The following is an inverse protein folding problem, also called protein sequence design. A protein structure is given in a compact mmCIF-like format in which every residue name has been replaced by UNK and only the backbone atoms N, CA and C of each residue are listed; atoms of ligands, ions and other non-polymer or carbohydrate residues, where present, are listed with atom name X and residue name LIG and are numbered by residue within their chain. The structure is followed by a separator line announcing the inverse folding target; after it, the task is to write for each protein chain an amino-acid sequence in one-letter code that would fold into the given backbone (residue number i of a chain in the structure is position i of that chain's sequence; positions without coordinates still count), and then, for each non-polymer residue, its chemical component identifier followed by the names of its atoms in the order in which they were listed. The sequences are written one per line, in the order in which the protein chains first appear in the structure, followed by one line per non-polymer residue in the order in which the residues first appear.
data_IF_148473815231
#
_entry.id   IF_148473815231
#
_cell.length_a   1.000
_cell.length_b   1.000
_cell.length_c   1.000
_cell.angle_alpha   90.00
_cell.angle_beta   90.00
_cell.angle_gamma   90.00
#
_symmetry.space_group_name_H-M   'P 1'
#
loop_
_entity.id
_entity.type
_entity.pdbx_description
1 polymer ?
#
# COMPACT_ATOMS: atom_id res chain seq x y z
N UNK A 1 11.71 21.49 3.63
CA UNK A 1 11.76 20.53 2.37
C UNK A 1 10.09 20.28 1.76
N UNK A 2 10.19 20.35 0.37
CA UNK A 2 9.26 20.29 -0.70
C UNK A 2 8.79 18.55 -0.70
N UNK A 3 7.43 17.96 -0.38
CA UNK A 3 7.64 16.65 -0.92
C UNK A 3 6.35 16.62 -1.76
N UNK A 4 6.48 15.64 -2.69
CA UNK A 4 5.87 15.60 -3.70
C UNK A 4 4.95 14.46 -3.19
N UNK A 5 3.96 14.01 -3.01
CA UNK A 5 3.40 12.85 -2.69
C UNK A 5 2.55 11.85 -3.77
N UNK A 6 3.30 11.46 -4.34
CA UNK A 6 2.61 10.20 -5.37
C UNK A 6 1.91 8.98 -4.96
N UNK A 7 0.22 9.24 -4.94
CA UNK A 7 -0.39 8.40 -4.24
C UNK A 7 -0.98 7.31 -4.88
N UNK A 8 -0.97 5.97 -4.04
CA UNK A 8 -1.70 5.31 -4.23
C UNK A 8 -3.27 5.17 -4.62
N UNK A 9 -3.87 4.91 -5.35
CA UNK A 9 -5.66 5.28 -5.75
C UNK A 9 -6.47 5.06 -4.31
N UNK A 10 -6.94 5.69 -4.01
CA UNK A 10 -7.71 5.41 -2.55
C UNK A 10 -9.36 4.51 -3.21
N UNK A 11 -9.08 3.69 -2.23
CA UNK A 11 -10.27 2.69 -2.39
C UNK A 11 -10.78 2.24 -1.25
N UNK A 12 -12.16 2.90 -1.02
CA UNK A 12 -13.42 3.41 0.38
C UNK A 12 -12.98 2.37 1.06
N UNK A 13 -12.84 0.75 -0.02
CA UNK A 13 -13.03 -0.37 2.01
C UNK A 13 -11.61 -0.31 1.98
N UNK A 14 -10.94 0.40 1.78
CA UNK A 14 -8.78 0.10 2.26
C UNK A 14 -8.37 0.97 2.80
N UNK A 15 -7.36 0.69 3.43
CA UNK A 15 -6.39 1.81 4.41
C UNK A 15 -5.90 3.37 3.37
N UNK A 16 -6.37 2.90 1.88
CA UNK A 16 -5.52 3.97 0.95
C UNK A 16 -6.08 5.01 0.97
N UNK A 17 -7.61 5.11 1.02
CA UNK A 17 -8.62 5.67 1.52
C UNK A 17 -8.06 6.82 2.76
N UNK A 18 -8.34 6.15 3.61
CA UNK A 18 -7.58 6.95 5.06
C UNK A 18 -5.59 7.52 4.87
N UNK A 19 -4.92 7.07 4.27
CA UNK A 19 -3.90 7.68 3.55
C UNK A 19 -3.60 8.79 2.82
N UNK A 20 -4.97 9.30 2.00
CA UNK A 20 -5.00 10.16 1.48
C UNK A 20 -4.96 11.30 2.11
N UNK A 21 -5.72 11.66 3.52
CA UNK A 21 -5.66 12.51 4.63
C UNK A 21 -5.06 12.51 5.51
N UNK A 22 -4.58 10.94 5.35
CA UNK A 22 -3.34 11.10 7.13
C UNK A 22 -1.47 11.44 6.62
N UNK A 23 -1.07 10.90 5.40
CA UNK A 23 0.00 10.87 4.98
C UNK A 23 0.41 12.71 4.91
N UNK A 24 -0.63 13.13 4.08
CA UNK A 24 -0.24 14.84 4.01
C UNK A 24 -0.07 15.76 5.62
N UNK A 25 -1.70 15.02 6.36
CA UNK A 25 -1.82 15.89 7.71
C UNK A 25 -0.18 15.19 8.62
N UNK A 26 0.16 14.30 8.51
CA UNK A 26 1.78 13.73 8.86
C UNK A 26 2.56 14.29 8.61
N UNK A 27 3.10 14.68 7.17
CA UNK A 27 4.39 15.41 6.73
C UNK A 27 4.06 17.07 7.19
N UNK A 28 2.84 17.40 7.19
CA UNK A 28 2.88 18.60 7.48
C UNK A 28 3.12 18.77 8.82
N UNK A 29 2.41 18.30 9.67
CA UNK A 29 2.85 18.35 11.18
C UNK A 29 4.11 18.57 11.46
N UNK A 30 5.17 17.64 10.27
CA UNK A 30 6.88 17.55 10.58
C UNK A 30 7.55 18.52 10.05
N UNK A 31 6.49 20.10 9.55
CA UNK A 31 7.28 20.89 9.02
C UNK A 31 7.46 20.82 7.13
N UNK A 32 7.09 19.93 6.59
CA UNK A 32 7.17 20.20 5.08
C UNK A 32 6.13 20.68 4.32
N UNK A 33 5.82 20.96 3.18
CA UNK A 33 5.20 21.66 2.37
C UNK A 33 5.05 20.14 1.46
N UNK A 34 3.61 20.31 1.22
CA UNK A 34 3.46 18.87 0.11
C UNK A 34 2.49 18.99 -0.52
N UNK A 35 2.71 18.65 -1.45
CA UNK A 35 2.42 19.04 -2.62
C UNK A 35 1.50 17.24 -3.47
N UNK A 36 0.41 16.75 -3.23
CA UNK A 36 -0.44 15.90 -3.12
C UNK A 36 -0.50 15.71 -4.77
N UNK A 37 -0.21 14.22 -5.72
CA UNK A 37 -0.27 14.47 -7.00
C UNK A 37 -1.42 12.97 -7.23
N UNK A 38 -2.41 13.69 -7.56
CA UNK A 38 -3.62 12.89 -7.47
C UNK A 38 -3.80 12.68 -8.67
N UNK A 39 -4.09 11.17 -9.32
CA UNK A 39 -3.85 10.48 -10.51
C UNK A 39 -5.69 10.70 -11.05
N UNK A 40 -6.68 11.49 -10.54
CA UNK A 40 -8.36 11.53 -10.84
C UNK A 40 -8.83 10.13 -10.02
N UNK A 41 -10.22 10.05 -10.86
CA UNK A 41 -11.10 8.99 -10.46
C UNK A 41 -10.34 7.95 -11.21
N UNK A 42 -10.57 6.65 -10.69
CA UNK A 42 -10.51 4.79 -10.97
C UNK A 42 -12.15 4.29 -11.39
N UNK A 43 -11.81 3.71 -12.43
CA UNK A 43 -13.11 2.69 -12.30
C UNK A 43 -13.54 2.20 -10.89
N UNK A 44 -14.31 1.84 -10.49
CA UNK A 44 -14.90 1.09 -9.51
C UNK A 44 -15.02 -0.63 -9.74
N UNK A 45 -15.62 -0.91 -10.91
CA UNK A 45 -15.27 -2.53 -10.95
C UNK A 45 -13.58 -2.72 -10.96
N UNK A 46 -13.70 -3.98 -10.90
CA UNK A 46 -12.19 -4.21 -10.20
C UNK A 46 -12.02 -5.19 -11.42
N UNK A 47 -10.66 -5.90 -11.65
CA UNK A 47 -10.14 -6.54 -12.81
C UNK A 47 -10.36 -7.82 -12.10
N UNK A 48 -11.45 -8.97 -12.80
CA UNK A 48 -11.24 -10.40 -12.12
C UNK A 48 -9.91 -10.61 -11.52
N UNK A 49 -9.99 -11.34 -10.36
CA UNK A 49 -8.88 -11.61 -9.31
C UNK A 49 -7.67 -10.56 -8.85
N UNK A 50 -8.29 -9.33 -8.97
CA UNK A 50 -7.63 -8.11 -7.94
C UNK A 50 -8.48 -7.55 -7.77
N UNK A 51 -8.00 -6.63 -6.77
CA UNK A 51 -8.38 -5.79 -6.12
C UNK A 51 -8.21 -4.21 -6.66
N UNK A 52 -7.85 -3.79 -7.86
CA UNK A 52 -7.98 -2.83 -8.87
C UNK A 52 -8.71 -3.26 -10.06
N UNK A 53 -8.66 -2.17 -10.63
CA UNK A 53 -9.10 -1.85 -12.06
C UNK A 53 -7.73 -1.61 -12.97
N UNK A 54 -6.95 -2.86 -13.36
CA UNK A 54 -5.56 -2.78 -14.09
C UNK A 54 -5.84 -1.35 -15.15
N UNK A 55 -6.66 -1.59 -15.90
CA UNK A 55 -6.67 -0.33 -17.08
C UNK A 55 -6.72 1.05 -16.46
N UNK A 56 -7.67 1.06 -15.32
CA UNK A 56 -7.75 1.92 -14.42
C UNK A 56 -6.37 2.95 -13.54
N UNK A 57 -5.56 1.55 -13.08
CA UNK A 57 -4.76 1.98 -12.21
C UNK A 57 -3.55 2.78 -13.16
N UNK A 58 -3.61 2.62 -14.31
CA UNK A 58 -2.64 2.29 -15.31
C UNK A 58 -2.61 4.59 -15.51
N UNK A 59 -4.03 4.10 -16.15
CA UNK A 59 -4.87 5.74 -16.07
C UNK A 59 -4.32 6.49 -15.27
N UNK A 60 -4.14 6.46 -14.18
CA UNK A 60 -4.26 6.90 -12.87
C UNK A 60 -2.73 7.38 -12.68
N UNK A 61 -1.95 6.27 -12.61
CA UNK A 61 -0.59 6.43 -12.85
C UNK A 61 0.09 7.44 -13.70
N UNK A 62 -0.46 6.75 -15.00
CA UNK A 62 0.30 8.22 -16.28
C UNK A 62 -0.51 9.33 -15.89
N UNK A 63 -1.74 9.81 -15.43
CA UNK A 63 -1.97 10.92 -15.16
C UNK A 63 -1.25 12.16 -14.06
N UNK A 64 -0.77 10.86 -12.76
CA UNK A 64 0.33 11.71 -11.71
C UNK A 64 1.51 11.81 -12.54
N UNK A 65 1.99 11.23 -13.60
CA UNK A 65 3.49 11.17 -14.46
C UNK A 65 3.30 12.57 -15.10
N UNK A 66 2.25 13.10 -15.49
CA UNK A 66 2.03 14.02 -16.23
C UNK A 66 1.84 15.16 -16.12
N UNK A 67 1.24 15.19 -14.25
CA UNK A 67 1.25 16.22 -13.55
C UNK A 67 2.75 16.54 -13.09
N UNK A 68 3.57 16.02 -12.80
CA UNK A 68 5.37 15.55 -12.72
C UNK A 68 5.78 16.80 -13.47
N UNK A 69 5.86 16.16 -14.78
CA UNK A 69 6.29 16.40 -16.51
C UNK A 69 5.97 17.78 -16.30
N UNK A 70 4.72 17.95 -16.21
CA UNK A 70 4.46 19.55 -16.38
C UNK A 70 4.88 20.13 -15.40
N UNK A 71 5.03 19.68 -14.34
CA UNK A 71 6.07 20.70 -12.99
C UNK A 71 7.23 20.73 -13.46
N UNK A 72 7.78 19.94 -14.17
CA UNK A 72 9.15 20.19 -14.33
C UNK A 72 9.84 21.02 -15.52
N UNK A 73 8.48 21.40 -16.53
CA UNK A 73 8.16 22.15 -17.82
C UNK A 73 8.06 23.67 -17.13
N UNK A 74 7.29 23.94 -15.77
CA UNK A 74 7.51 25.53 -15.59
C UNK A 74 8.48 25.23 -14.31
N UNK A 75 9.20 24.74 -14.01
CA UNK A 75 10.04 24.94 -13.07
C UNK A 75 9.68 24.97 -11.98
N UNK A 76 8.60 24.04 -11.05
CA UNK A 76 8.07 24.07 -9.90
C UNK A 76 8.73 23.12 -9.33
N UNK A 77 9.58 22.02 -9.69
CA UNK A 77 10.44 21.15 -8.96
C UNK A 77 11.72 21.90 -9.08
N UNK A 78 12.39 21.65 -7.88
CA UNK A 78 13.75 22.24 -7.40
C UNK A 78 14.39 21.26 -6.71
N UNK A 79 15.77 21.85 -6.23
CA UNK A 79 17.26 21.19 -6.28
C UNK A 79 16.65 20.42 -4.56
N UNK A 80 16.60 18.97 -4.33
CA UNK A 80 16.42 18.62 -2.68
C UNK A 80 14.97 18.72 -2.38
N UNK A 81 14.27 18.47 -3.36
CA UNK A 81 12.70 18.08 -3.34
C UNK A 81 12.43 16.77 -3.72
N UNK A 82 11.44 16.02 -2.95
CA UNK A 82 11.52 14.79 -2.66
C UNK A 82 10.01 14.54 -3.68
N UNK A 83 10.47 13.16 -3.83
CA UNK A 83 9.12 12.54 -4.34
C UNK A 83 8.77 11.11 -3.65
N UNK A 84 8.14 11.19 -3.14
CA UNK A 84 7.39 10.11 -1.83
C UNK A 84 6.19 8.94 -2.95
N UNK A 85 6.81 7.94 -3.02
CA UNK A 85 5.78 7.00 -3.78
C UNK A 85 5.05 6.36 -2.50
N UNK A 86 3.81 6.57 -2.31
CA UNK A 86 3.05 5.83 -1.03
C UNK A 86 2.47 3.96 -2.07
N UNK A 87 3.42 3.86 -2.88
CA UNK A 87 3.51 2.43 -3.41
C UNK A 87 4.39 2.20 -4.54
N UNK A 88 6.08 1.67 -4.25
CA UNK A 88 7.00 1.42 -4.99
C UNK A 88 6.48 0.59 -6.02
N UNK A 89 5.52 -0.25 -6.44
CA UNK A 89 5.59 -0.82 -7.80
C UNK A 89 5.05 -0.06 -8.48
N UNK A 90 5.20 1.06 -8.90
CA UNK A 90 5.06 2.65 -9.89
C UNK A 90 6.03 2.49 -11.18
N UNK A 91 5.61 2.13 -12.18
CA UNK A 91 6.51 2.26 -12.98
C UNK A 91 6.95 3.52 -13.33
N UNK A 92 6.32 5.01 -13.18
CA UNK A 92 6.30 6.11 -13.40
C UNK A 92 7.98 6.59 -12.39
N UNK A 93 8.37 6.02 -11.63
CA UNK A 93 9.65 6.13 -11.02
C UNK A 93 10.65 6.51 -12.31
N UNK A 94 10.76 5.61 -12.83
CA UNK A 94 11.75 5.48 -13.66
C UNK A 94 11.65 6.46 -15.01
N UNK A 95 10.69 6.79 -15.01
CA UNK A 95 10.23 8.01 -16.07
C UNK A 95 10.57 9.36 -14.87
N UNK A 96 10.36 9.21 -13.99
CA UNK A 96 10.78 10.44 -13.10
C UNK A 96 12.29 10.53 -13.22
N UNK A 97 13.10 9.51 -12.30
CA UNK A 97 14.61 9.71 -12.47
C UNK A 97 14.73 9.83 -13.78
N UNK A 98 14.79 9.60 -15.11
CA UNK A 98 15.04 9.81 -16.26
C UNK A 98 14.60 11.21 -16.40
N UNK A 99 14.21 12.02 -16.21
CA UNK A 99 13.40 13.16 -16.20
C UNK A 99 14.66 14.28 -15.20
N UNK A 100 14.50 13.53 -14.10
CA UNK A 100 15.39 14.38 -13.17
C UNK A 100 16.94 14.80 -13.35
N UNK A 101 17.90 13.76 -14.04
CA UNK A 101 19.14 13.25 -14.63
C UNK A 101 18.95 14.17 -16.02
N UNK A 102 18.15 14.59 -16.94
CA UNK A 102 18.55 14.61 -18.15
C UNK A 102 18.48 16.09 -17.63
N UNK A 103 17.23 16.76 -17.33
CA UNK A 103 17.50 18.16 -16.92
C UNK A 103 18.31 18.75 -15.36
N UNK A 104 18.99 18.18 -14.53
CA UNK A 104 19.91 18.06 -14.23
C UNK A 104 19.67 19.04 -12.64
N UNK A 105 18.19 18.30 -12.56
CA UNK A 105 17.76 18.66 -11.24
C UNK A 105 17.92 17.66 -10.31
N UNK A 106 18.25 17.42 -9.24
CA UNK A 106 18.87 16.89 -8.13
C UNK A 106 17.61 16.91 -7.18
N UNK A 107 16.80 15.13 -7.25
CA UNK A 107 15.89 15.22 -6.45
C UNK A 107 16.00 14.43 -5.75
N UNK A 108 15.35 13.62 -4.40
CA UNK A 108 15.61 12.82 -3.94
C UNK A 108 14.02 11.32 -3.85
N UNK A 109 13.92 10.32 -3.94
CA UNK A 109 12.80 9.20 -4.73
C UNK A 109 12.66 8.53 -3.27
N UNK A 110 11.61 8.11 -2.75
CA UNK A 110 11.42 7.00 -1.88
C UNK A 110 10.09 6.52 -2.39
N UNK A 111 10.38 5.14 -2.13
CA UNK A 111 9.00 4.14 -2.35
C UNK A 111 8.76 2.85 -0.97
N UNK A 112 7.49 3.10 -0.88
CA UNK A 112 6.96 2.21 0.25
C UNK A 112 6.39 0.70 -0.58
N UNK A 113 7.33 0.08 -0.49
CA UNK A 113 6.97 -1.47 -1.02
C UNK A 113 5.90 -2.41 -0.33
N UNK A 114 4.92 -2.49 -0.72
CA UNK A 114 3.70 -3.44 -0.61
C UNK A 114 3.84 -4.91 -0.62
N UNK A 115 4.09 -4.96 -1.92
CA UNK A 115 4.15 -6.35 -2.34
C UNK A 115 5.20 -6.51 -3.88
N UNK A 116 5.12 -7.67 -4.60
CA UNK A 116 5.73 -7.54 -5.89
C UNK A 116 5.57 -9.10 -6.06
N UNK A 117 6.32 -8.94 -7.39
CA UNK A 117 6.31 -10.32 -8.18
C UNK A 117 6.92 -11.45 -7.69
N UNK A 118 7.93 -11.24 -6.76
CA UNK A 118 8.63 -11.92 -5.59
C UNK A 118 8.10 -12.33 -4.70
N UNK A 119 7.20 -12.13 -4.26
CA UNK A 119 5.73 -12.53 -3.14
C UNK A 119 4.49 -13.74 -4.34
N UNK A 120 4.68 -15.38 -4.22
CA UNK A 120 3.86 -15.83 -4.37
C UNK A 120 2.90 -15.95 -4.02
N UNK A 121 2.46 -15.17 -2.77
CA UNK A 121 1.41 -15.02 -1.96
C UNK A 121 0.51 -13.63 -2.43
N UNK A 122 0.80 -13.17 -3.38
CA UNK A 122 0.92 -11.71 -4.05
C UNK A 122 0.07 -12.02 -5.49
N UNK A 123 -0.87 -10.70 -5.37
CA UNK A 123 -1.55 -10.94 -6.65
C UNK A 123 -0.76 -10.34 -7.89
N UNK A 124 0.11 -10.24 -8.06
CA UNK A 124 1.77 -9.64 -8.93
C UNK A 124 2.42 -11.12 -8.85
N UNK A 125 2.44 -11.69 -8.14
CA UNK A 125 3.26 -13.15 -8.24
C UNK A 125 2.55 -14.54 -8.56
N UNK A 126 1.16 -14.50 -8.33
CA UNK A 126 -0.25 -15.04 -9.24
C UNK A 126 0.13 -14.96 -10.48
N UNK A 127 -0.37 -13.94 -10.97
CA UNK A 127 -0.60 -13.53 -11.92
C UNK A 127 0.41 -13.07 -13.53
N UNK A 128 1.56 -12.31 -12.98
CA UNK A 128 2.67 -12.28 -13.79
C UNK A 128 3.96 -13.17 -13.01
N UNK A 129 4.01 -13.18 -12.19
CA UNK A 129 5.08 -14.11 -11.20
C UNK A 129 6.20 -13.77 -11.93
N UNK A 130 7.37 -14.86 -12.20
CA UNK A 130 9.06 -14.40 -12.47
C UNK A 130 9.18 -14.37 -13.81
N UNK A 131 8.50 -13.66 -14.29
CA UNK A 131 8.39 -13.27 -16.29
C UNK A 131 9.87 -12.59 -16.24
N UNK A 132 11.25 -12.58 -16.94
CA UNK A 132 12.02 -11.72 -16.61
C UNK A 132 11.64 -10.69 -17.03
N UNK A 133 10.73 -10.03 -17.40
CA UNK A 133 10.54 -8.36 -17.64
C UNK A 133 10.03 -8.02 -16.50
N UNK A 134 9.24 -8.48 -15.34
CA UNK A 134 8.85 -8.44 -14.36
C UNK A 134 9.73 -8.10 -13.58
N UNK A 135 10.42 -8.89 -13.38
CA UNK A 135 12.28 -8.85 -12.69
C UNK A 135 13.27 -7.96 -12.87
N UNK A 136 13.14 -7.20 -14.43
CA UNK A 136 13.77 -6.19 -14.79
C UNK A 136 13.02 -4.84 -14.14
N UNK A 137 11.91 -4.81 -14.23
CA UNK A 137 11.06 -3.68 -14.04
C UNK A 137 11.38 -3.27 -12.49
N UNK A 138 11.00 -4.43 -11.35
CA UNK A 138 11.04 -3.76 -10.31
C UNK A 138 12.61 -3.84 -9.64
N UNK A 139 13.62 -4.63 -10.34
CA UNK A 139 15.03 -4.39 -10.36
C UNK A 139 15.27 -2.52 -10.44
N UNK A 140 14.78 -2.20 -11.78
CA UNK A 140 14.87 -0.95 -12.37
C UNK A 140 13.94 0.34 -11.54
N UNK A 141 13.08 -0.33 -11.10
CA UNK A 141 12.36 0.86 -9.76
C UNK A 141 12.94 1.00 -8.43
N UNK A 142 13.43 -0.28 -7.77
CA UNK A 142 14.53 -0.33 -7.04
C UNK A 142 15.53 0.34 -6.83
N UNK A 143 16.10 0.48 -7.87
CA UNK A 143 17.51 1.47 -8.43
C UNK A 143 17.18 2.62 -8.37
N UNK A 144 16.18 3.14 -9.10
CA UNK A 144 15.49 4.60 -9.15
C UNK A 144 14.90 5.22 -7.93
N UNK A 145 15.06 4.44 -6.56
CA UNK A 145 14.96 5.46 -5.46
C UNK A 145 16.18 5.13 -4.78
N UNK A 146 15.84 6.31 -3.87
CA UNK A 146 16.90 6.93 -2.94
C UNK A 146 16.90 5.89 -1.76
N UNK A 147 15.87 6.06 -0.88
CA UNK A 147 14.92 5.22 -0.03
C UNK A 147 14.23 4.10 -0.79
N UNK A 148 14.13 2.63 -0.15
CA UNK A 148 13.09 1.81 -0.43
C UNK A 148 12.56 1.57 1.01
N UNK A 149 11.54 1.85 1.38
CA UNK A 149 10.75 1.76 2.73
C UNK A 149 10.32 0.00 2.27
N UNK A 150 10.28 -0.34 3.56
CA UNK A 150 9.66 -1.82 3.89
C UNK A 150 9.20 -1.61 5.11
N UNK A 151 7.67 -2.60 5.74
CA UNK A 151 7.09 -2.47 6.36
C UNK A 151 7.67 -3.72 7.50
N UNK A 152 8.41 -4.92 7.20
CA UNK A 152 8.96 -5.77 8.06
C UNK A 152 10.14 -6.23 7.01
N UNK A 153 11.05 -6.36 8.39
CA UNK A 153 12.49 -7.86 7.88
C UNK A 153 11.93 -9.27 7.20
N UNK A 154 10.73 -9.44 7.30
CA UNK A 154 10.28 -10.86 6.55
C UNK A 154 9.91 -10.09 5.22
N UNK A 155 9.64 -9.16 4.71
CA UNK A 155 9.38 -8.48 3.57
C UNK A 155 10.99 -8.24 2.82
N UNK A 156 11.85 -7.47 3.20
CA UNK A 156 12.95 -7.39 2.76
C UNK A 156 14.07 -8.97 2.64
N UNK A 157 13.56 -9.74 3.58
CA UNK A 157 14.32 -10.97 3.41
C UNK A 157 13.66 -11.34 2.31
N UNK A 158 12.45 -11.59 1.75
CA UNK A 158 11.46 -12.25 0.61
C UNK A 158 12.19 -11.27 -0.77
N UNK A 159 12.74 -10.45 -0.34
CA UNK A 159 12.68 -9.45 -1.73
C UNK A 159 14.41 -9.99 -1.99
N UNK A 160 15.14 -9.25 -1.39
CA UNK A 160 16.43 -9.74 -1.53
C UNK A 160 16.76 -11.16 -1.62
N UNK A 161 15.96 -12.18 -0.92
CA UNK A 161 15.98 -13.41 -1.61
C UNK A 161 16.03 -13.49 -3.08
N UNK A 162 15.04 -12.55 -3.82
CA UNK A 162 15.00 -13.00 -5.63
C UNK A 162 15.86 -11.73 -5.96
N UNK A 163 16.53 -10.66 -5.30
CA UNK A 163 17.24 -10.06 -5.84
C UNK A 163 18.29 -9.63 -4.85
N UNK A 164 19.30 -10.76 -4.86
CA UNK A 164 20.41 -10.62 -3.90
C UNK A 164 21.57 -9.38 -4.56
N UNK A 165 21.96 -9.09 -5.16
CA UNK A 165 22.71 -8.12 -6.05
C UNK A 165 22.35 -6.72 -6.02
N UNK A 166 21.28 -6.67 -5.47
CA UNK A 166 20.71 -4.98 -5.18
C UNK A 166 21.83 -4.60 -3.70
N UNK A 167 21.95 -3.20 -3.95
CA UNK A 167 22.12 -2.59 -2.97
C UNK A 167 21.22 -2.74 -1.73
N UNK A 168 21.32 -3.20 0.00
CA UNK A 168 21.03 -3.00 1.10
C UNK A 168 20.95 -1.57 1.89
N UNK A 169 22.19 -0.98 0.99
CA UNK A 169 21.90 0.27 2.29
C UNK A 169 21.10 1.68 1.81
N UNK A 170 20.69 1.09 0.56
CA UNK A 170 19.29 1.60 0.38
C UNK A 170 17.71 1.87 1.19
N UNK A 171 17.54 0.53 2.16
CA UNK A 171 17.24 -0.05 2.46
C UNK A 171 16.30 0.71 3.80
N UNK A 172 15.40 0.90 4.18
CA UNK A 172 14.46 1.15 5.50
C UNK A 172 13.59 0.85 6.06
N UNK A 173 13.87 0.25 6.93
CA UNK A 173 12.15 -0.66 7.82
C UNK A 173 11.44 0.45 8.73
N UNK A 174 10.37 0.77 7.85
CA UNK A 174 9.49 1.65 8.80
C UNK A 174 8.23 1.52 9.49
N UNK A 175 8.30 -0.01 9.15
CA UNK A 175 6.58 -0.12 9.72
C UNK A 175 5.96 -0.29 8.71
N UNK A 176 4.40 -0.47 9.05
CA UNK A 176 3.23 -0.05 8.23
C UNK A 176 2.54 1.33 9.00
N UNK A 177 2.50 2.32 7.99
CA UNK A 177 2.09 3.65 8.78
C UNK A 177 0.98 3.99 9.09
N UNK A 178 0.45 3.28 10.01
CA UNK A 178 -0.51 3.23 10.60
C UNK A 178 -1.40 3.47 12.22
N UNK A 179 -0.30 4.78 12.06
CA UNK A 179 -0.11 5.44 13.73
C UNK A 179 -1.45 5.66 13.83
N UNK A 180 -2.41 6.35 13.16
CA UNK A 180 -3.58 7.15 12.91
C UNK A 180 -4.36 5.93 13.53
N UNK A 181 -4.27 5.51 13.63
CA UNK A 181 -5.53 4.51 13.79
C UNK A 181 -5.61 4.26 15.53
N UNK A 182 -4.53 4.38 16.09
CA UNK A 182 -4.50 4.23 17.44
C UNK A 182 -5.68 5.68 18.22
N UNK A 183 -5.51 6.43 17.41
CA UNK A 183 -6.93 7.58 17.38
C UNK A 183 -8.20 7.32 16.99
N UNK A 184 -8.39 6.30 15.66
CA UNK A 184 -9.27 5.99 15.40
C UNK A 184 -10.15 4.92 16.45
N UNK A 185 -9.42 3.93 16.92
CA UNK A 185 -9.79 2.86 17.54
C UNK A 185 -9.82 3.21 19.07
N UNK A 186 -9.32 4.20 19.57
CA UNK A 186 -9.42 4.49 20.95
C UNK A 186 -10.55 4.73 21.52
N UNK A 187 -11.82 4.96 21.18
CA UNK A 187 -13.39 5.24 21.01
C UNK A 187 -13.84 3.62 21.35
N UNK A 188 -13.01 2.39 20.83
CA UNK A 188 -13.56 1.59 20.97
C UNK A 188 -12.79 0.64 21.77
N UNK A 189 -12.10 1.09 22.37
CA UNK A 189 -11.10 0.47 23.49
C UNK A 189 -11.60 -0.61 24.74
N UNK A 190 -12.75 0.44 25.22
CA UNK A 190 -13.44 0.00 26.84
C UNK A 190 -14.89 -0.71 26.34
N UNK A 191 -14.90 -1.22 24.72
CA UNK A 191 -16.22 -1.64 24.55
C UNK A 191 -16.58 -2.77 25.18
N UNK A 192 -17.39 -3.29 25.87
CA UNK A 192 -18.40 -4.94 26.37
C UNK A 192 -17.89 -6.01 24.81
N UNK A 193 -17.10 -7.08 25.46
CA UNK A 193 -16.73 -8.31 24.16
C UNK A 193 -17.52 -8.95 24.35
N UNK A 194 -17.85 -9.65 23.44
CA UNK A 194 -18.63 -10.69 23.25
C UNK A 194 -18.10 -11.84 22.66
N UNK A 195 -18.56 -12.98 22.71
CA UNK A 195 -17.81 -14.39 22.26
C UNK A 195 -17.84 -14.45 20.85
N UNK A 196 -17.59 -13.56 20.21
CA UNK A 196 -17.34 -13.15 18.68
C UNK A 196 -15.89 -13.64 18.12
N UNK A 197 -15.75 -14.41 17.41
CA UNK A 197 -14.55 -14.38 16.65
C UNK A 197 -14.64 -14.18 15.44
N UNK A 198 -13.85 -12.89 14.88
CA UNK A 198 -13.87 -12.31 13.87
C UNK A 198 -12.82 -12.87 12.68
N UNK A 199 -13.27 -12.88 11.29
CA UNK A 199 -12.36 -13.05 10.11
C UNK A 199 -12.56 -11.58 9.65
N UNK A 200 -11.51 -10.86 9.77
CA UNK A 200 -11.51 -9.35 9.23
C UNK A 200 -11.13 -9.46 8.07
N UNK A 201 -11.06 -10.12 7.27
CA UNK A 201 -10.07 -9.91 6.02
C UNK A 201 -11.38 -10.84 4.55
N UNK A 202 -10.86 -9.74 3.63
CA UNK A 202 -11.56 -10.69 2.00
C UNK A 202 -11.51 -11.71 2.06
N UNK A 203 -12.29 -12.42 1.40
CA UNK A 203 -12.39 -13.86 0.75
C UNK A 203 -11.45 -14.14 -0.19
N UNK A 204 -9.76 -14.56 -0.02
CA UNK A 204 -9.35 -14.89 -0.82
C UNK A 204 -8.28 -16.25 -0.40
N UNK A 205 -7.88 -17.00 -1.38
CA UNK A 205 -6.85 -18.08 -1.00
C UNK A 205 -5.98 -18.16 -0.19
N UNK A 206 -5.40 -16.83 0.37
CA UNK A 206 -4.24 -16.43 0.92
C UNK A 206 -4.54 -16.21 2.46
N UNK A 207 -6.06 -15.94 2.33
CA UNK A 207 -6.24 -15.87 4.01
C UNK A 207 -7.33 -16.81 4.58
N UNK A 208 -7.36 -17.82 4.01
CA UNK A 208 -7.22 -19.50 4.43
C UNK A 208 -8.24 -19.67 5.72
N UNK A 209 -9.94 -18.65 4.43
CA UNK A 209 -11.25 -19.17 5.23
C UNK A 209 -11.73 -20.78 5.22
N UNK A 210 -11.10 -21.66 4.74
CA UNK A 210 -11.76 -23.21 4.95
C UNK A 210 -11.13 -23.52 6.42
N UNK A 211 -9.98 -22.94 6.72
CA UNK A 211 -9.28 -23.21 8.22
C UNK A 211 -10.03 -22.52 9.59
N UNK A 212 -10.80 -21.21 8.96
CA UNK A 212 -11.85 -20.51 10.08
C UNK A 212 -13.54 -21.34 9.83
N UNK A 213 -13.81 -21.77 8.73
CA UNK A 213 -14.81 -22.66 8.95
C UNK A 213 -14.49 -23.85 9.74
N UNK A 214 -13.90 -24.60 9.68
CA UNK A 214 -12.79 -25.73 10.57
C UNK A 214 -13.02 -25.39 11.95
N UNK A 215 -13.18 -24.53 12.16
CA UNK A 215 -12.53 -24.16 13.63
C UNK A 215 -13.96 -23.77 14.27
N UNK A 216 -15.17 -22.95 13.33
CA UNK A 216 -16.36 -22.88 13.57
C UNK A 216 -17.06 -24.09 13.89
N UNK A 217 -17.07 -25.30 13.28
CA UNK A 217 -17.54 -26.52 13.38
C UNK A 217 -16.66 -26.45 14.68
N UNK A 218 -15.66 -26.58 15.09
CA UNK A 218 -15.10 -27.37 16.26
C UNK A 218 -15.33 -26.49 17.78
N UNK A 219 -15.77 -24.94 17.66
CA UNK A 219 -15.94 -24.29 18.68
C UNK A 219 -17.60 -24.11 18.56
N UNK A 220 -18.48 -24.60 19.03
CA UNK A 220 -19.89 -24.12 18.16
C UNK A 220 -20.30 -23.00 19.37
N UNK A 221 -19.81 -22.71 20.63
CA UNK A 221 -20.05 -21.96 22.11
C UNK A 221 -19.50 -20.43 21.44
N UNK A 222 -18.77 -20.33 20.52
CA UNK A 222 -18.64 -18.79 19.77
C UNK A 222 -19.27 -18.93 18.42
N UNK A 223 -19.23 -17.23 18.13
CA UNK A 223 -20.04 -16.57 17.45
C UNK A 223 -19.06 -16.23 15.71
N UNK A 224 -18.53 -17.25 14.83
CA UNK A 224 -18.26 -17.00 13.96
C UNK A 224 -18.64 -16.20 12.64
N UNK A 225 -17.99 -14.76 12.40
CA UNK A 225 -18.42 -13.90 11.89
C UNK A 225 -17.47 -13.39 10.69
N UNK A 226 -17.85 -13.76 9.41
CA UNK A 226 -17.03 -13.44 8.46
C UNK A 226 -17.48 -11.79 7.78
N UNK A 227 -16.32 -10.93 8.04
CA UNK A 227 -16.93 -9.53 7.76
C UNK A 227 -17.20 -9.05 6.35
N UNK A 228 -16.87 -9.53 5.53
CA UNK A 228 -16.90 -9.26 4.07
C UNK A 228 -18.57 -9.91 3.49
N UNK A 229 -19.16 -10.38 4.03
CA UNK A 229 -20.44 -11.31 3.82
C UNK A 229 -21.43 -10.46 4.59
N UNK A 230 -20.98 -9.59 5.41
CA UNK A 230 -21.85 -8.33 6.04
C UNK A 230 -22.24 -7.13 5.19
N UNK A 231 -21.52 -6.66 4.28
CA UNK A 231 -21.13 -5.85 3.72
C UNK A 231 -20.97 -3.81 4.06
N UNK A 232 -20.50 -4.26 5.87
CA UNK A 232 -20.12 -3.31 7.09
C UNK A 232 -19.39 -1.92 6.13
N UNK A 233 -19.65 -0.75 7.06
CA UNK A 233 -19.62 0.29 6.90
C UNK A 233 -18.44 0.53 7.26
N UNK A 234 -17.45 1.40 7.75
CA UNK A 234 -15.97 1.40 8.15
C UNK A 234 -16.31 1.12 9.58
N UNK A 235 -17.30 2.70 10.20
CA UNK A 235 -17.76 2.26 11.36
C UNK A 235 -18.18 0.90 12.16
N UNK A 236 -19.33 0.86 11.33
CA UNK A 236 -19.75 -0.74 11.52
C UNK A 236 -18.49 -2.01 12.28
N UNK A 237 -17.33 -1.68 11.21
CA UNK A 237 -16.40 -2.62 10.68
C UNK A 237 -15.21 -2.56 12.38
N UNK A 238 -15.29 -0.90 12.52
CA UNK A 238 -14.58 -0.65 13.90
C UNK A 238 -15.47 -1.25 14.93
N UNK A 239 -16.85 -1.12 15.25
CA UNK A 239 -17.51 -1.31 16.01
C UNK A 239 -17.78 -2.92 16.29
N UNK A 240 -17.62 -3.90 15.05
CA UNK A 240 -17.50 -5.44 15.34
C UNK A 240 -16.39 -5.93 15.63
N UNK A 241 -14.96 -5.17 15.47
CA UNK A 241 -13.85 -5.41 15.69
C UNK A 241 -13.64 -5.09 17.62
N UNK A 242 -14.19 -3.68 17.50
CA UNK A 242 -14.04 -3.29 19.37
C UNK A 242 -15.04 -4.40 20.29
N UNK A 243 -15.69 -4.93 19.62
CA UNK A 243 -16.82 -5.78 20.43
C UNK A 243 -16.32 -7.57 20.25
N UNK A 244 -15.74 -7.81 19.19
CA UNK A 244 -14.89 -9.28 19.26
C UNK A 244 -14.15 -9.36 20.00
N UNK A 245 -14.10 -10.37 21.03
CA UNK A 245 -12.72 -11.46 21.73
C UNK A 245 -12.25 -11.66 20.80
N UNK A 246 -11.83 -12.48 19.84
CA UNK A 246 -11.18 -12.60 19.34
C UNK A 246 -11.14 -12.49 17.51
N UNK A 247 -9.74 -12.48 17.21
CA UNK A 247 -9.65 -11.84 15.51
C UNK A 247 -8.42 -12.70 14.94
N UNK A 248 -9.27 -13.60 14.07
CA UNK A 248 -8.79 -14.73 13.30
C UNK A 248 -7.71 -14.55 12.31
N UNK A 249 -6.40 -14.59 12.13
CA UNK A 249 -5.75 -14.56 11.00
C UNK A 249 -4.90 -15.71 10.88
N UNK A 250 -4.27 -16.53 9.60
CA UNK A 250 -3.55 -17.81 9.22
C UNK A 250 -2.65 -17.59 8.57
N UNK A 251 -2.28 -16.20 8.60
CA UNK A 251 -1.69 -15.72 7.62
C UNK A 251 -0.21 -14.72 7.58
#
# INVERSE_FOLDING_TARGET
MKIWLVYLEAVETRYTKQWKTEFPKLLKAHGHTVQVLNGGDTPQATTPGAFLNFGGTNVYKSNQLMQIANAFCKGEVNEGDYFLYTDAWNPTVIQLKYMAELLNVDIRIGGLWHAGSYDPADFLGRLIGNKPWVRNAERSMYECFDHNFFASEFHIDMFFKSFPELDTAKVVRTGWPFEYMENTLAMYKNMPKTDTVLFPHRIAPEKQLPIFEDLKESLPQYNFVVCQEKQLSKNEYHNLLGESNLVFSAN
#
